data_IF_174928012928
#
_entry.id   IF_174928012928
#
_cell.length_a   1.000
_cell.length_b   1.000
_cell.length_c   1.000
_cell.angle_alpha   90.00
_cell.angle_beta   90.00
_cell.angle_gamma   90.00
#
_symmetry.space_group_name_H-M   'P 1'
#
loop_
_entity.id
_entity.type
_entity.pdbx_description
1 polymer ?
#
# COMPACT_ATOMS: atom_id res chain seq x y z
N UNK A 1 -9.08 -26.42 -0.02
CA UNK A 1 -9.45 -25.14 0.23
C UNK A 1 -8.75 -24.49 1.19
N UNK A 2 -7.98 -23.53 0.93
CA UNK A 2 -6.74 -22.95 1.69
C UNK A 2 -7.11 -21.89 2.66
N UNK A 3 -7.20 -22.81 4.06
CA UNK A 3 -6.85 -21.69 5.03
C UNK A 3 -5.88 -20.94 5.87
N UNK A 4 -5.81 -20.43 4.98
CA UNK A 4 -4.91 -18.62 4.80
C UNK A 4 -5.02 -17.47 4.99
N UNK A 5 -6.01 -16.91 5.52
CA UNK A 5 -6.65 -15.93 4.89
C UNK A 5 -7.46 -14.74 6.42
N UNK A 6 -6.94 -14.96 7.29
CA UNK A 6 -7.10 -13.91 8.32
C UNK A 6 -6.00 -13.12 8.90
N UNK A 7 -4.89 -13.59 8.77
CA UNK A 7 -3.66 -13.03 9.69
C UNK A 7 -3.20 -12.72 8.86
N UNK A 8 -2.70 -12.45 7.38
CA UNK A 8 -2.37 -11.82 6.69
C UNK A 8 -2.47 -10.65 6.22
N UNK A 9 -4.01 -9.89 6.35
CA UNK A 9 -4.65 -9.40 5.41
C UNK A 9 -4.88 -8.19 6.78
N UNK A 10 -3.89 -7.81 7.76
CA UNK A 10 -3.81 -6.47 8.83
C UNK A 10 -3.58 -5.79 7.98
N UNK A 11 -3.66 -4.81 8.86
CA UNK A 11 -3.08 -3.28 8.35
C UNK A 11 -1.11 -3.54 8.65
N UNK A 12 -1.56 -4.51 10.00
CA UNK A 12 0.17 -4.39 10.71
C UNK A 12 0.98 -5.73 9.87
N UNK A 13 0.31 -6.58 9.16
CA UNK A 13 0.92 -7.21 8.04
C UNK A 13 1.23 -6.67 6.67
N UNK A 14 0.41 -5.95 5.87
CA UNK A 14 0.71 -4.90 5.23
C UNK A 14 1.80 -4.08 5.34
N UNK A 15 1.76 -3.09 6.58
CA UNK A 15 2.83 -2.00 6.96
C UNK A 15 4.67 -3.08 7.03
N UNK A 16 4.80 -3.94 7.84
CA UNK A 16 5.50 -4.78 7.63
C UNK A 16 6.20 -5.43 6.74
N UNK A 17 5.44 -5.74 5.83
CA UNK A 17 5.41 -6.32 4.36
C UNK A 17 5.87 -5.32 3.20
N UNK A 18 5.60 -4.06 3.14
CA UNK A 18 5.74 -3.03 2.12
C UNK A 18 6.43 -1.67 2.82
N UNK A 19 6.33 -1.09 3.66
CA UNK A 19 6.84 0.11 4.38
C UNK A 19 8.12 0.59 3.91
N UNK A 20 9.60 -1.11 3.86
CA UNK A 20 10.54 -0.88 3.65
C UNK A 20 10.32 -0.15 1.66
N UNK A 21 10.21 -1.02 1.35
CA UNK A 21 10.37 -1.07 -0.27
C UNK A 21 9.15 -0.01 -0.91
N UNK A 22 8.75 0.61 -0.31
CA UNK A 22 7.92 1.85 -0.12
C UNK A 22 8.65 3.07 0.17
N UNK A 23 9.44 3.01 0.71
CA UNK A 23 10.41 3.98 1.48
C UNK A 23 11.53 4.10 0.37
N UNK A 24 11.79 2.94 -0.11
CA UNK A 24 13.01 2.55 -0.89
C UNK A 24 12.82 3.24 -2.29
N UNK A 25 11.71 3.56 -2.62
CA UNK A 25 11.11 3.78 -3.67
C UNK A 25 11.37 5.58 -4.32
N UNK A 26 10.95 6.48 -3.19
CA UNK A 26 11.54 7.65 -2.51
C UNK A 26 12.90 8.46 -1.84
N UNK A 27 13.58 6.95 -1.80
CA UNK A 27 14.71 7.12 -1.25
C UNK A 27 14.73 8.28 0.56
N UNK A 28 13.27 7.69 0.95
CA UNK A 28 13.33 8.11 2.42
C UNK A 28 13.90 6.73 3.72
N UNK A 29 13.54 7.30 4.50
CA UNK A 29 13.77 6.40 5.64
C UNK A 29 12.64 5.75 5.88
N UNK A 30 12.70 4.03 6.11
CA UNK A 30 10.89 3.78 6.83
C UNK A 30 10.65 4.51 8.19
N UNK A 31 9.38 4.68 8.60
CA UNK A 31 8.88 5.30 9.56
C UNK A 31 9.04 4.23 10.44
N UNK A 32 9.32 4.92 11.88
CA UNK A 32 9.49 3.91 13.08
C UNK A 32 8.36 3.60 13.76
N UNK A 33 7.29 4.07 13.73
CA UNK A 33 5.95 3.44 14.39
C UNK A 33 4.90 3.38 12.84
N UNK A 34 4.00 2.90 12.66
CA UNK A 34 3.20 3.26 11.71
C UNK A 34 1.73 2.82 12.18
N UNK A 35 0.81 3.82 12.57
CA UNK A 35 -0.59 3.62 12.78
C UNK A 35 -1.13 3.60 11.27
N UNK A 36 -2.18 2.98 11.32
CA UNK A 36 -2.93 2.75 9.98
C UNK A 36 -2.88 3.97 9.29
N UNK A 37 -3.28 5.19 9.49
CA UNK A 37 -3.28 6.30 8.74
C UNK A 37 -1.69 6.64 8.61
N UNK A 38 -0.81 6.36 9.30
CA UNK A 38 0.53 6.66 8.60
C UNK A 38 1.22 5.67 7.74
N UNK A 39 0.58 4.86 7.55
CA UNK A 39 1.25 3.60 6.70
C UNK A 39 0.25 4.02 5.38
N UNK A 40 -0.68 4.92 5.10
CA UNK A 40 -1.81 5.70 4.10
C UNK A 40 -1.52 6.61 3.88
N UNK A 41 -0.62 7.63 4.37
CA UNK A 41 0.28 8.40 3.96
C UNK A 41 1.08 8.46 3.26
N UNK A 42 2.29 7.14 3.74
CA UNK A 42 3.08 6.75 3.10
C UNK A 42 2.60 6.37 1.68
N UNK A 43 2.01 5.52 1.64
CA UNK A 43 1.54 5.54 0.41
C UNK A 43 1.40 6.51 -0.30
N UNK A 44 0.22 7.56 0.12
CA UNK A 44 -0.13 8.89 -0.75
C UNK A 44 1.27 9.24 -1.31
N UNK A 45 2.18 9.56 -0.60
CA UNK A 45 3.65 10.41 -0.17
C UNK A 45 4.25 9.58 -1.26
N UNK A 46 4.28 8.62 -1.57
CA UNK A 46 5.07 7.73 -2.57
C UNK A 46 4.34 7.54 -4.09
N UNK A 47 2.69 8.08 -4.01
CA UNK A 47 2.38 8.22 -5.08
C UNK A 47 2.51 9.26 -5.43
N UNK A 48 2.71 10.27 -4.74
CA UNK A 48 3.05 11.57 -5.41
C UNK A 48 4.39 11.62 -5.79
N UNK A 49 5.15 11.24 -5.61
CA UNK A 49 6.15 11.15 -5.82
C UNK A 49 6.62 10.67 -7.31
N UNK A 50 5.72 9.44 -7.09
CA UNK A 50 5.79 8.82 -8.57
C UNK A 50 4.91 9.72 -9.53
N UNK A 51 4.09 9.93 -9.55
CA UNK A 51 3.26 10.51 -10.66
C UNK A 51 3.53 11.68 -10.87
N UNK A 52 4.69 12.35 -9.99
CA UNK A 52 5.41 14.05 -10.06
C UNK A 52 6.72 13.24 -11.32
N UNK A 53 6.57 12.16 -11.54
CA UNK A 53 7.90 11.21 -12.06
C UNK A 53 7.60 11.52 -13.98
N UNK A 54 8.56 11.15 -14.89
CA UNK A 54 8.62 11.66 -16.54
C UNK A 54 8.44 10.06 -17.24
N UNK A 55 9.00 8.97 -15.74
CA UNK A 55 9.04 7.77 -16.14
C UNK A 55 7.78 7.35 -16.32
N UNK A 56 7.21 6.36 -17.18
CA UNK A 56 6.19 6.14 -17.39
C UNK A 56 5.79 4.90 -16.72
N UNK A 57 6.77 3.81 -16.36
CA UNK A 57 6.06 2.81 -15.20
C UNK A 57 6.00 3.39 -13.80
N UNK A 58 6.82 4.84 -13.34
CA UNK A 58 6.25 5.30 -12.54
C UNK A 58 5.19 6.01 -12.46
N UNK A 59 4.21 6.49 -13.41
CA UNK A 59 3.01 6.85 -13.54
C UNK A 59 2.05 5.57 -13.56
N UNK A 60 2.52 4.17 -13.88
CA UNK A 60 1.34 3.56 -13.46
C UNK A 60 1.79 2.63 -12.13
N UNK A 61 3.01 2.68 -11.60
CA UNK A 61 3.01 2.29 -10.22
C UNK A 61 1.97 3.50 -9.43
N UNK A 62 1.89 4.72 -9.77
CA UNK A 62 0.89 5.50 -8.76
C UNK A 62 -0.55 5.41 -8.94
N UNK A 63 -0.97 4.95 -10.03
CA UNK A 63 -2.27 4.55 -10.38
C UNK A 63 -2.17 3.48 -9.52
N UNK A 64 -1.89 2.71 -9.41
CA UNK A 64 -1.83 1.38 -8.48
C UNK A 64 -1.97 1.36 -6.90
N UNK A 65 -1.08 2.84 -6.65
CA UNK A 65 -0.36 3.34 -5.25
C UNK A 65 -1.79 3.74 -4.78
N UNK A 66 -2.62 4.59 -5.76
CA UNK A 66 -3.69 5.03 -5.68
C UNK A 66 -5.28 4.12 -5.34
N UNK A 67 -5.18 3.06 -6.18
CA UNK A 67 -6.08 2.18 -5.82
C UNK A 67 -6.08 1.76 -4.73
N UNK A 68 -4.18 1.01 -4.19
CA UNK A 68 -4.28 0.83 -2.75
C UNK A 68 -4.58 1.82 -1.43
N UNK A 69 -4.28 3.22 -1.85
CA UNK A 69 -4.71 4.32 -0.54
C UNK A 69 -6.20 3.86 -0.24
N UNK A 70 -7.13 3.91 -1.57
CA UNK A 70 -8.32 4.20 -1.78
C UNK A 70 -8.63 3.05 -1.08
N UNK A 71 -8.13 1.50 -1.35
CA UNK A 71 -9.26 0.56 -0.58
C UNK A 71 -8.53 0.12 1.08
N UNK A 72 -7.35 1.13 1.29
CA UNK A 72 -6.63 1.05 2.48
C UNK A 72 -8.01 2.03 3.50
N UNK A 73 -7.88 3.48 2.99
CA UNK A 73 -9.14 4.15 3.46
C UNK A 73 -10.54 3.54 3.70
N UNK A 74 -11.01 3.05 2.48
CA UNK A 74 -11.71 1.81 2.79
C UNK A 74 -11.93 1.46 4.18
N UNK A 75 -11.02 0.24 4.19
CA UNK A 75 -10.88 -0.26 5.18
C UNK A 75 -10.60 -0.07 6.37
N UNK A 76 -10.12 0.98 6.53
CA UNK A 76 -10.20 1.58 7.98
C UNK A 76 -11.43 2.72 8.48
N UNK A 77 -12.20 3.12 7.61
CA UNK A 77 -13.57 3.81 7.83
C UNK A 77 -14.81 2.71 8.22
N UNK A 78 -14.59 1.61 7.45
CA UNK A 78 -15.86 0.50 7.73
C UNK A 78 -14.87 -0.98 8.10
N UNK A 79 -14.50 -1.00 9.68
CA UNK A 79 -14.18 -2.18 9.91
C UNK A 79 -15.32 -3.31 10.09
N UNK A 80 -16.05 -3.91 8.70
CA UNK A 80 -16.70 -4.85 9.11
C UNK A 80 -16.58 -5.72 8.40
N UNK A 81 -17.45 -6.91 8.10
CA UNK A 81 -16.67 -8.21 7.31
C UNK A 81 -16.15 -7.99 5.94
N UNK A 82 -15.77 -6.72 5.25
CA UNK A 82 -15.60 -6.13 3.84
C UNK A 82 -14.24 -6.07 4.29
N UNK A 83 -14.14 -5.77 5.38
CA UNK A 83 -12.35 -5.46 5.75
C UNK A 83 -11.48 -5.56 5.36
N UNK A 84 -11.02 -7.23 5.82
CA UNK A 84 -10.21 -8.45 4.66
C UNK A 84 -10.15 -8.50 3.34
N UNK A 85 -11.11 -8.33 2.75
CA UNK A 85 -11.21 -8.41 1.07
C UNK A 85 -10.92 -6.86 1.03
N UNK A 86 -11.09 -6.11 1.40
CA UNK A 86 -10.12 -4.36 1.02
C UNK A 86 -9.12 -4.77 1.11
N UNK A 87 -8.51 -4.74 2.59
CA UNK A 87 -7.08 -5.18 2.65
C UNK A 87 -6.02 -5.93 1.68
N UNK A 88 -6.90 -7.08 1.45
CA UNK A 88 -6.38 -8.13 0.33
C UNK A 88 -6.15 -7.57 -0.61
N UNK A 89 -7.44 -6.39 -1.40
CA UNK A 89 -7.01 -5.96 -3.03
C UNK A 89 -5.91 -4.69 -2.50
N UNK A 90 -5.77 -4.25 -1.42
CA UNK A 90 -5.00 -3.38 -1.06
C UNK A 90 -3.50 -4.31 -1.31
N UNK A 91 -2.95 -5.13 -0.78
CA UNK A 91 -1.85 -6.11 -1.09
C UNK A 91 -1.53 -6.46 -2.45
N UNK A 92 -2.51 -6.57 -3.58
CA UNK A 92 -2.13 -6.52 -4.54
C UNK A 92 -1.28 -5.46 -5.39
N UNK A 93 -2.63 -4.56 -5.36
CA UNK A 93 -2.13 -2.96 -6.06
C UNK A 93 -0.25 -2.39 -4.89
N UNK A 94 -0.53 -2.78 -3.77
CA UNK A 94 1.09 -2.34 -3.16
C UNK A 94 1.98 -3.32 -3.87
N UNK A 95 1.81 -4.22 -4.20
CA UNK A 95 2.56 -5.49 -4.85
C UNK A 95 2.76 -4.94 -6.25
N UNK A 96 1.70 -5.03 -7.29
CA UNK A 96 1.91 -4.15 -8.66
C UNK A 96 2.57 -3.00 -8.78
N UNK A 97 2.32 -1.96 -8.11
CA UNK A 97 3.39 -0.80 -7.69
C UNK A 97 4.59 -1.10 -7.58
N UNK A 98 5.37 -1.94 -6.60
CA UNK A 98 6.47 -1.70 -6.07
C UNK A 98 7.17 -2.48 -7.25
N UNK A 99 6.72 -3.66 -8.31
CA UNK A 99 7.01 -4.64 -9.32
C UNK A 99 7.22 -3.45 -10.41
N UNK A 100 6.00 -2.55 -10.61
CA UNK A 100 6.04 -1.30 -11.99
C UNK A 100 7.24 -0.85 -11.18
N UNK A 101 7.51 -0.02 -9.98
CA UNK A 101 8.79 1.18 -10.21
C UNK A 101 10.35 0.47 -10.38
N UNK A 102 10.37 -0.67 -9.90
CA UNK A 102 11.63 -1.45 -9.44
C UNK A 102 12.09 -1.64 -10.81
#
# INVERSE_FOLDING_TARGET
MAVQTVQADTFTALDNCFTRDLAALIGSDPPRSLTPNRFIDLVEEVRDVLADSRLGNFQDASDDLDSAAAYLTDALIEPGAGQPVLLARARTHLRDAIETAS
#
